data_IF_371188404545
#
_entry.id   IF_371188404545
#
_cell.length_a   1.000
_cell.length_b   1.000
_cell.length_c   1.000
_cell.angle_alpha   90.00
_cell.angle_beta   90.00
_cell.angle_gamma   90.00
#
_symmetry.space_group_name_H-M   'P 1'
#
loop_
_entity.id
_entity.type
_entity.pdbx_description
1 polymer ?
#
# COMPACT_ATOMS: atom_id res chain seq x y z
N UNK A 1 -23.13 -27.92 -0.43
CA UNK A 1 -22.36 -26.64 -0.97
C UNK A 1 -22.91 -25.53 -0.06
N UNK A 2 -21.72 -24.38 0.55
CA UNK A 2 -22.19 -23.15 0.79
C UNK A 2 -22.31 -22.62 -0.38
N UNK A 3 -23.50 -21.12 -0.17
CA UNK A 3 -23.37 -20.53 -1.31
C UNK A 3 -22.01 -19.69 -2.07
N UNK A 4 -21.75 -19.45 -0.86
CA UNK A 4 -20.05 -19.02 -1.41
C UNK A 4 -19.22 -19.89 -1.61
N UNK A 5 -18.75 -21.11 -1.46
CA UNK A 5 -17.99 -22.19 -1.98
C UNK A 5 -18.70 -22.34 -3.68
N UNK A 6 -19.47 -22.45 -4.41
CA UNK A 6 -20.08 -22.40 -5.33
C UNK A 6 -20.24 -20.86 -6.17
N UNK A 7 -20.43 -19.57 -5.65
CA UNK A 7 -19.71 -18.86 -6.17
C UNK A 7 -18.17 -18.67 -6.45
N UNK A 8 -16.99 -18.88 -5.60
CA UNK A 8 -16.31 -19.15 -6.10
C UNK A 8 -15.76 -20.14 -7.08
N UNK A 9 -16.34 -21.21 -7.07
CA UNK A 9 -15.72 -22.35 -8.42
C UNK A 9 -16.78 -21.35 -9.69
N UNK A 10 -17.92 -21.20 -9.33
CA UNK A 10 -18.04 -20.45 -11.19
C UNK A 10 -17.05 -19.44 -11.30
N UNK A 11 -16.73 -18.19 -10.32
CA UNK A 11 -15.56 -17.41 -11.13
C UNK A 11 -14.47 -18.25 -11.01
N UNK A 12 -14.23 -18.98 -10.82
CA UNK A 12 -12.55 -19.97 -11.03
C UNK A 12 -13.08 -20.35 -12.50
N UNK A 13 -13.90 -21.17 -12.92
CA UNK A 13 -14.96 -21.65 -14.27
C UNK A 13 -14.65 -20.55 -15.17
N UNK A 14 -15.13 -19.40 -14.77
CA UNK A 14 -15.35 -18.09 -16.36
C UNK A 14 -13.85 -17.96 -16.08
N UNK A 15 -12.48 -17.68 -15.10
CA UNK A 15 -11.31 -17.32 -15.32
C UNK A 15 -10.64 -17.78 -16.55
N UNK A 16 -11.13 -19.41 -16.20
CA UNK A 16 -10.46 -20.64 -17.15
C UNK A 16 -10.82 -20.52 -18.76
N UNK A 17 -12.22 -19.87 -18.90
CA UNK A 17 -12.59 -20.00 -20.24
C UNK A 17 -12.11 -18.82 -20.93
N UNK A 18 -12.46 -17.72 -20.71
CA UNK A 18 -12.43 -15.92 -20.93
C UNK A 18 -11.03 -15.50 -20.30
N UNK A 19 -9.94 -15.30 -21.51
CA UNK A 19 -8.65 -14.54 -20.83
C UNK A 19 -9.01 -12.69 -20.57
N UNK A 20 -9.86 -12.33 -21.16
CA UNK A 20 -10.49 -10.59 -20.74
C UNK A 20 -11.03 -10.95 -18.83
N UNK A 21 -11.94 -12.30 -18.72
CA UNK A 21 -11.97 -12.26 -17.56
C UNK A 21 -11.05 -12.76 -16.32
N UNK A 22 -10.05 -13.60 -16.93
CA UNK A 22 -8.98 -13.92 -15.62
C UNK A 22 -7.95 -12.53 -16.00
N UNK A 23 -7.81 -11.64 -17.09
CA UNK A 23 -7.19 -10.64 -16.28
C UNK A 23 -7.47 -9.58 -15.47
N UNK A 24 -9.21 -9.26 -15.53
CA UNK A 24 -9.95 -8.37 -14.43
C UNK A 24 -9.59 -9.15 -13.39
N UNK A 25 -9.53 -9.87 -12.83
CA UNK A 25 -9.19 -11.00 -12.29
C UNK A 25 -7.83 -11.10 -11.34
N UNK A 26 -6.83 -10.96 -12.46
CA UNK A 26 -5.32 -10.70 -12.26
C UNK A 26 -5.19 -9.87 -11.70
N UNK A 27 -5.93 -8.79 -12.43
CA UNK A 27 -5.91 -6.85 -12.01
C UNK A 27 -6.63 -6.90 -10.54
N UNK A 28 -7.47 -7.27 -10.03
CA UNK A 28 -7.91 -7.02 -8.93
C UNK A 28 -7.41 -7.59 -7.94
N UNK A 29 -7.05 -9.19 -8.19
CA UNK A 29 -5.60 -9.78 -7.17
C UNK A 29 -4.69 -8.99 -7.03
N UNK A 30 -4.24 -7.93 -8.15
CA UNK A 30 -2.76 -6.97 -8.09
C UNK A 30 -3.26 -5.86 -7.39
N UNK A 31 -4.46 -5.25 -6.99
CA UNK A 31 -4.76 -4.00 -6.08
C UNK A 31 -4.46 -5.32 -4.39
N UNK A 32 -5.30 -6.18 -4.17
CA UNK A 32 -5.72 -6.99 -3.42
C UNK A 32 -3.96 -7.43 -2.73
N UNK A 33 -3.25 -7.42 -3.16
CA UNK A 33 -1.84 -8.08 -2.94
C UNK A 33 -0.99 -6.38 -2.18
N UNK A 34 -1.09 -5.23 -2.59
CA UNK A 34 -0.43 -4.39 -1.56
C UNK A 34 -0.51 -4.81 0.01
N UNK A 35 -1.72 -5.27 0.20
CA UNK A 35 -1.68 -5.71 1.81
C UNK A 35 -1.40 -7.35 1.88
N UNK A 36 -0.73 -7.61 0.29
CA UNK A 36 -0.71 -8.78 0.71
C UNK A 36 -1.70 -10.13 0.66
N UNK A 37 -3.20 -9.74 -0.22
CA UNK A 37 -4.43 -10.64 -0.05
C UNK A 37 -4.27 -11.15 -1.60
N UNK A 38 -4.45 -12.21 -2.12
CA UNK A 38 -4.42 -12.90 -3.03
C UNK A 38 -6.23 -13.40 -3.31
N UNK A 39 -6.71 -12.42 -3.38
CA UNK A 39 -8.00 -12.88 -3.57
C UNK A 39 -9.01 -11.18 -4.37
N UNK A 40 -9.59 -11.50 -5.46
CA UNK A 40 -10.22 -10.76 -6.60
C UNK A 40 -11.20 -9.46 -5.43
N UNK A 41 -12.24 -10.24 -5.34
CA UNK A 41 -13.33 -9.64 -4.66
C UNK A 41 -12.63 -8.43 -3.35
N UNK A 42 -11.82 -8.99 -2.52
CA UNK A 42 -10.89 -8.25 -1.59
C UNK A 42 -10.57 -6.95 -2.55
N UNK A 43 -9.68 -7.02 -3.36
CA UNK A 43 -9.34 -6.07 -4.42
C UNK A 43 -9.98 -5.21 -5.26
N UNK A 44 -11.91 -5.93 -5.47
CA UNK A 44 -12.51 -4.80 -6.14
C UNK A 44 -12.91 -4.05 -4.82
N UNK A 45 -13.23 -4.45 -3.89
CA UNK A 45 -13.27 -3.83 -2.24
C UNK A 45 -12.36 -2.22 -2.97
N UNK A 46 -11.52 -2.46 -2.44
CA UNK A 46 -9.79 -1.84 -2.31
C UNK A 46 -9.85 -0.43 -2.95
N UNK A 47 -10.59 -1.05 -4.31
CA UNK A 47 -10.48 -0.10 -5.64
C UNK A 47 -12.14 0.42 -5.18
N UNK A 48 -12.82 0.35 -5.28
CA UNK A 48 -14.06 1.03 -4.51
C UNK A 48 -13.38 2.16 -3.47
N UNK A 49 -12.76 1.34 -2.25
CA UNK A 49 -12.29 2.10 -1.44
C UNK A 49 -11.04 3.20 -1.32
N UNK A 50 -10.62 3.08 -2.32
CA UNK A 50 -9.82 4.13 -2.91
C UNK A 50 -10.62 5.48 -3.96
N UNK A 51 -11.13 4.60 -4.52
CA UNK A 51 -12.43 5.60 -5.26
C UNK A 51 -12.78 6.42 -4.29
N UNK A 52 -13.37 6.01 -2.95
CA UNK A 52 -14.47 6.93 -2.20
C UNK A 52 -13.16 7.71 -1.34
N UNK A 53 -11.89 7.23 -1.20
CA UNK A 53 -10.95 8.34 -0.92
C UNK A 53 -10.41 8.88 -1.56
N UNK A 54 -10.41 8.89 -2.74
CA UNK A 54 -9.38 9.72 -3.79
C UNK A 54 -10.69 11.41 -4.21
N UNK A 55 -11.67 10.90 -4.29
CA UNK A 55 -13.22 11.81 -4.43
C UNK A 55 -13.42 12.56 -3.14
N UNK A 56 -12.89 11.74 -1.76
CA UNK A 56 -13.53 12.80 -0.60
C UNK A 56 -11.90 13.84 -0.39
N UNK A 57 -10.77 13.56 -1.01
CA UNK A 57 -9.57 14.58 -0.46
C UNK A 57 -9.47 15.08 -2.09
N UNK A 58 -10.61 14.50 -2.64
CA UNK A 58 -10.66 15.86 -3.99
C UNK A 58 -9.12 15.84 -4.86
N UNK A 59 -8.87 14.37 -4.90
CA UNK A 59 -8.24 14.12 -6.03
C UNK A 59 -8.20 13.01 -6.59
N UNK A 60 -8.99 12.50 -7.42
CA UNK A 60 -9.50 11.90 -7.79
C UNK A 60 -8.76 11.00 -9.37
N UNK A 61 -7.99 11.96 -9.09
CA UNK A 61 -6.42 11.26 -10.27
C UNK A 61 -5.84 10.15 -9.62
N UNK A 62 -5.68 10.15 -8.39
CA UNK A 62 -4.95 8.80 -7.27
C UNK A 62 -5.73 7.55 -7.96
N UNK A 63 -7.11 7.80 -7.81
CA UNK A 63 -7.93 6.51 -7.84
C UNK A 63 -7.87 5.67 -9.75
N UNK A 64 -7.59 6.88 -10.56
CA UNK A 64 -7.56 6.58 -12.04
C UNK A 64 -5.94 6.00 -12.12
N UNK A 65 -4.95 6.73 -11.53
CA UNK A 65 -3.61 6.34 -11.14
C UNK A 65 -3.54 4.84 -10.31
N UNK A 66 -4.05 4.79 -9.69
CA UNK A 66 -3.77 3.05 -8.89
C UNK A 66 -4.56 2.36 -10.28
N UNK A 67 -5.93 2.71 -11.13
CA UNK A 67 -6.41 1.67 -11.64
C UNK A 67 -5.55 1.38 -13.24
N UNK A 68 -4.90 2.35 -13.57
CA UNK A 68 -4.20 2.70 -14.75
C UNK A 68 -2.62 1.80 -14.50
N UNK A 69 -2.34 2.31 -13.52
CA UNK A 69 -1.00 1.36 -12.94
C UNK A 69 -1.36 0.17 -12.81
N UNK A 70 -1.80 -0.50 -12.44
CA UNK A 70 -2.53 -2.12 -11.87
C UNK A 70 -2.69 -3.04 -12.92
N UNK A 71 -3.29 -1.85 -14.22
CA UNK A 71 -3.50 -2.35 -15.39
C UNK A 71 -2.41 -2.97 -16.26
N UNK A 72 -1.64 -1.82 -16.42
CA UNK A 72 -0.48 -1.87 -17.08
C UNK A 72 0.84 -2.16 -16.53
N UNK A 73 0.61 -2.49 -15.19
CA UNK A 73 1.91 -3.65 -14.71
C UNK A 73 1.43 -5.14 -14.95
N UNK A 74 -0.06 -5.10 -14.74
CA UNK A 74 -0.45 -7.02 -14.98
C UNK A 74 -0.16 -6.72 -16.32
N UNK A 75 -0.84 -6.07 -17.48
CA UNK A 75 -0.33 -6.35 -18.76
C UNK A 75 1.34 -6.84 -18.67
N UNK A 76 1.77 -5.87 -18.14
CA UNK A 76 4.08 -6.33 -18.73
C UNK A 76 4.11 -7.41 -17.94
N UNK A 77 3.72 -7.53 -16.95
CA UNK A 77 3.84 -8.59 -16.36
C UNK A 77 3.46 -10.41 -16.91
N UNK A 78 2.49 -10.03 -17.59
CA UNK A 78 1.67 -11.30 -18.53
C UNK A 78 3.01 -11.90 -19.10
N UNK A 79 3.81 -10.79 -20.03
CA UNK A 79 4.81 -11.41 -20.70
C UNK A 79 6.36 -11.82 -19.80
N UNK A 80 6.08 -11.98 -18.16
CA UNK A 80 7.29 -12.62 -17.83
C UNK A 80 6.77 -14.35 -17.50
N UNK A 81 7.61 -15.00 -17.62
CA UNK A 81 7.80 -16.31 -17.39
C UNK A 81 6.95 -17.11 -16.38
N UNK A 82 6.76 -16.59 -15.25
CA UNK A 82 6.33 -16.67 -13.85
C UNK A 82 4.96 -16.74 -13.87
N UNK A 83 4.20 -17.87 -14.64
CA UNK A 83 2.76 -17.77 -14.89
C UNK A 83 1.62 -17.74 -13.36
N UNK A 84 2.66 -18.55 -13.02
CA UNK A 84 2.03 -18.63 -11.41
C UNK A 84 1.89 -17.58 -10.29
N UNK A 85 2.91 -16.75 -10.44
CA UNK A 85 3.04 -15.41 -9.68
C UNK A 85 2.03 -14.20 -10.77
N UNK A 86 1.98 -14.65 -11.97
CA UNK A 86 1.10 -13.59 -12.64
C UNK A 86 -0.14 -13.98 -12.18
N UNK A 87 -0.50 -15.26 -11.96
CA UNK A 87 -2.17 -15.72 -11.53
C UNK A 87 -2.55 -15.32 -10.51
N UNK A 88 -1.05 -15.06 -9.26
CA UNK A 88 -1.62 -14.31 -8.09
C UNK A 88 -1.83 -13.03 -7.57
N UNK A 89 -1.66 -12.52 -9.00
CA UNK A 89 -1.03 -10.49 -8.94
C UNK A 89 0.10 -10.19 -8.60
N UNK A 90 1.42 -11.01 -8.15
CA UNK A 90 2.62 -10.22 -7.66
C UNK A 90 2.99 -9.89 -8.85
N UNK A 91 2.84 -8.83 -9.78
CA UNK A 91 3.34 -8.22 -10.68
C UNK A 91 2.42 -6.88 -10.71
N UNK A 92 0.96 -6.87 -10.58
CA UNK A 92 0.31 -5.73 -10.22
C UNK A 92 0.48 -4.41 -9.34
N UNK A 93 0.28 -5.25 -8.08
CA UNK A 93 0.35 -4.30 -6.83
C UNK A 93 1.69 -3.30 -6.95
N UNK A 94 2.64 -3.45 -7.63
CA UNK A 94 3.72 -2.35 -7.58
C UNK A 94 3.12 -1.22 -8.20
N UNK A 95 2.74 -1.34 -9.60
CA UNK A 95 2.02 -0.49 -10.54
C UNK A 95 0.99 0.03 -10.17
N UNK A 96 0.04 -0.34 -8.82
CA UNK A 96 -0.90 0.28 -8.16
C UNK A 96 -0.67 1.55 -7.35
N UNK A 97 0.31 0.82 -7.01
CA UNK A 97 0.92 2.18 -5.81
C UNK A 97 1.71 3.29 -6.40
N UNK A 98 2.78 2.85 -7.47
CA UNK A 98 2.93 3.78 -8.25
C UNK A 98 1.66 4.83 -8.74
N UNK A 99 0.83 4.08 -9.32
CA UNK A 99 0.21 4.70 -10.15
C UNK A 99 -0.98 6.16 -8.79
N UNK A 100 -1.27 5.42 -7.55
CA UNK A 100 -1.95 6.43 -6.51
C UNK A 100 -1.08 6.89 -6.30
N UNK A 101 0.80 7.19 -6.46
CA UNK A 101 1.75 8.01 -5.22
C UNK A 101 1.82 9.19 -6.41
N UNK A 102 2.00 9.19 -7.57
CA UNK A 102 2.33 9.81 -9.11
C UNK A 102 1.19 11.45 -8.67
N UNK A 103 0.09 10.64 -9.00
CA UNK A 103 -0.79 12.21 -8.36
C UNK A 103 -0.89 12.65 -7.17
N UNK A 104 -0.37 11.82 -6.42
CA UNK A 104 -0.35 12.30 -4.56
C UNK A 104 0.57 13.56 -4.77
N UNK A 105 1.39 13.46 -5.38
CA UNK A 105 2.49 14.38 -5.48
C UNK A 105 3.20 14.94 -6.45
N UNK A 106 2.56 14.73 -7.31
CA UNK A 106 2.90 15.92 -8.92
C UNK A 106 1.22 16.20 -9.37
N UNK A 107 1.48 17.31 -9.81
CA UNK A 107 0.05 17.81 -10.74
C UNK A 107 0.00 16.97 -11.85
N UNK A 108 -1.45 16.84 -11.97
CA UNK A 108 -2.13 16.29 -13.58
C UNK A 108 -1.65 16.54 -14.44
N UNK A 109 -1.01 16.32 -15.54
CA UNK A 109 -0.79 16.60 -16.63
C UNK A 109 -0.71 15.34 -17.33
N UNK A 110 -0.45 15.51 -18.70
CA UNK A 110 -0.03 14.28 -19.78
C UNK A 110 0.96 13.81 -19.63
N UNK A 111 2.20 14.27 -19.20
CA UNK A 111 3.54 13.80 -18.23
C UNK A 111 3.23 13.07 -17.34
N UNK A 112 2.77 13.21 -16.31
CA UNK A 112 2.17 12.25 -15.40
C UNK A 112 1.45 11.20 -15.28
N UNK A 113 0.47 11.08 -16.13
CA UNK A 113 0.02 9.57 -17.40
C UNK A 113 1.23 8.94 -17.72
N UNK A 114 1.84 9.33 -18.23
CA UNK A 114 3.29 8.69 -18.90
C UNK A 114 4.36 8.34 -17.90
N UNK A 115 4.65 9.21 -16.78
CA UNK A 115 5.61 8.71 -15.68
C UNK A 115 4.39 7.36 -15.04
N UNK A 116 3.24 7.42 -14.90
CA UNK A 116 2.01 6.08 -13.92
C UNK A 116 2.96 4.92 -15.13
N UNK A 117 2.49 5.36 -16.84
CA UNK A 117 2.68 4.07 -17.31
C UNK A 117 4.29 3.37 -17.43
N UNK A 118 4.77 4.56 -17.94
CA UNK A 118 6.57 4.09 -17.78
C UNK A 118 6.71 3.36 -16.40
N UNK A 119 6.63 3.87 -15.12
CA UNK A 119 7.11 3.63 -13.92
C UNK A 119 6.06 2.16 -13.56
N UNK A 120 5.21 2.08 -14.02
CA UNK A 120 4.24 0.71 -13.84
C UNK A 120 5.30 -0.46 -14.21
N UNK A 121 5.58 -0.07 -16.10
CA UNK A 121 6.23 -1.27 -16.41
C UNK A 121 7.61 -1.48 -16.02
N UNK A 122 8.28 -0.23 -15.00
CA UNK A 122 9.61 0.05 -14.30
C UNK A 122 9.38 -1.14 -13.17
N UNK A 123 8.54 -1.09 -12.45
CA UNK A 123 7.94 -1.52 -11.25
C UNK A 123 8.03 -3.13 -11.32
N UNK A 124 7.62 -3.49 -12.58
CA UNK A 124 7.55 -5.33 -12.54
C UNK A 124 9.00 -5.44 -13.15
N UNK A 125 9.87 -4.87 -13.96
CA UNK A 125 10.97 -5.31 -14.29
C UNK A 125 11.75 -5.18 -12.79
N UNK A 126 11.43 -3.81 -11.99
CA UNK A 126 12.51 -4.18 -10.84
C UNK A 126 11.84 -5.24 -9.78
N UNK A 127 10.19 -5.57 -9.58
CA UNK A 127 10.28 -6.89 -9.11
C UNK A 127 10.56 -7.79 -9.62
N UNK A 128 10.95 -8.37 -10.77
CA UNK A 128 11.27 -9.61 -11.00
C UNK A 128 13.00 -9.88 -10.56
N UNK A 129 13.32 -8.34 -10.85
CA UNK A 129 15.05 -8.50 -10.51
C UNK A 129 15.39 -8.56 -9.18
N UNK A 130 14.64 -7.82 -8.24
CA UNK A 130 14.64 -8.03 -6.78
C UNK A 130 14.33 -8.87 -6.60
N UNK A 131 13.29 -10.06 -7.22
CA UNK A 131 12.92 -11.07 -6.05
C UNK A 131 13.84 -12.10 -6.99
N UNK A 132 14.51 -12.04 -8.04
CA UNK A 132 15.32 -13.13 -8.40
C UNK A 132 16.97 -12.87 -7.42
N UNK A 133 17.43 -11.77 -7.39
CA UNK A 133 18.10 -11.53 -6.05
C UNK A 133 18.40 -12.22 -5.30
N UNK A 134 16.91 -11.75 -4.46
CA UNK A 134 16.52 -12.40 -3.45
C UNK A 134 16.11 -13.58 -2.52
N UNK A 135 15.95 -14.62 -4.21
CA UNK A 135 15.20 -15.90 -4.42
C UNK A 135 16.06 -16.79 -3.06
N UNK A 136 17.52 -16.28 -3.22
CA UNK A 136 18.25 -17.08 -2.64
C UNK A 136 18.41 -17.31 -1.16
N UNK A 137 17.65 -16.27 -0.51
CA UNK A 137 17.44 -16.22 1.16
C UNK A 137 15.82 -16.36 1.44
N UNK A 138 15.07 -16.24 0.36
CA UNK A 138 13.72 -16.64 0.69
C UNK A 138 12.77 -15.38 1.18
N UNK A 139 13.28 -14.27 0.63
CA UNK A 139 12.70 -13.12 0.93
C UNK A 139 12.14 -12.41 -0.35
N UNK A 140 10.75 -12.15 0.01
CA UNK A 140 9.83 -11.08 -0.65
C UNK A 140 10.53 -9.83 -1.25
N UNK A 141 10.41 -9.29 -2.49
CA UNK A 141 10.33 -8.20 -2.96
C UNK A 141 9.58 -6.95 -2.36
N UNK A 142 8.80 -7.43 -1.98
CA UNK A 142 7.28 -6.85 -1.40
C UNK A 142 7.57 -5.23 -2.22
N UNK A 143 7.13 -4.16 -1.64
CA UNK A 143 6.86 -2.53 -2.07
C UNK A 143 8.45 -2.02 -2.79
N UNK A 144 9.49 -2.73 -2.56
CA UNK A 144 10.92 -2.16 -2.84
C UNK A 144 10.65 -1.10 -4.30
N UNK A 145 9.88 -2.12 -5.21
CA UNK A 145 9.68 -1.85 -6.87
C UNK A 145 8.97 -0.48 -6.68
N UNK A 146 8.07 -0.40 -6.23
CA UNK A 146 7.00 0.89 -6.07
C UNK A 146 8.28 1.53 -5.07
N UNK A 147 8.19 1.79 -4.42
CA UNK A 147 9.22 3.02 -3.78
C UNK A 147 10.41 3.24 -4.57
N UNK A 148 11.10 2.43 -5.00
CA UNK A 148 12.50 2.37 -6.09
C UNK A 148 12.00 3.68 -7.19
N UNK A 149 11.08 2.95 -7.74
CA UNK A 149 10.41 3.50 -8.92
C UNK A 149 9.96 5.23 -8.77
N UNK A 150 9.01 4.78 -7.79
CA UNK A 150 8.48 6.34 -7.56
C UNK A 150 9.47 7.62 -6.78
N UNK A 151 10.39 7.31 -6.10
CA UNK A 151 11.57 7.80 -5.54
C UNK A 151 12.34 8.62 -6.89
N UNK A 152 12.51 8.14 -7.74
CA UNK A 152 13.53 8.05 -9.04
C UNK A 152 12.79 9.58 -9.98
N UNK A 153 11.19 9.03 -10.25
CA UNK A 153 10.04 10.17 -10.81
C UNK A 153 10.28 11.02 -9.53
N UNK A 154 10.19 11.43 -8.45
CA UNK A 154 9.48 12.51 -7.78
C UNK A 154 10.73 13.32 -7.43
N UNK A 155 12.09 12.50 -7.29
CA UNK A 155 13.23 13.42 -7.29
C UNK A 155 13.68 13.36 -9.04
N UNK A 156 13.11 13.27 -10.25
CA UNK A 156 13.59 13.65 -11.05
C UNK A 156 12.99 15.17 -11.42
N UNK A 157 11.56 14.79 -10.55
CA UNK A 157 10.71 16.66 -10.95
C UNK A 157 11.84 17.55 -10.80
N UNK A 158 12.59 17.57 -9.67
CA UNK A 158 13.51 18.80 -9.44
C UNK A 158 14.22 19.09 -11.00
N UNK A 159 14.17 18.08 -11.77
CA UNK A 159 15.56 18.90 -12.41
C UNK A 159 14.58 18.96 -13.95
N UNK A 160 12.86 18.54 -14.06
CA UNK A 160 12.30 18.76 -14.93
C UNK A 160 11.16 19.45 -15.28
N UNK A 161 11.25 20.71 -15.44
CA UNK A 161 10.16 21.66 -15.45
C UNK A 161 8.91 21.36 -15.70
N UNK A 162 8.47 20.28 -16.95
CA UNK A 162 7.63 19.37 -17.22
C UNK A 162 7.09 18.65 -15.93
N UNK A 163 7.30 18.19 -14.80
CA UNK A 163 6.76 17.68 -13.81
C UNK A 163 6.38 18.56 -12.60
N UNK A 164 5.45 19.24 -12.33
CA UNK A 164 5.07 20.25 -11.42
C UNK A 164 4.90 19.32 -9.87
N UNK A 165 6.09 19.41 -9.36
CA UNK A 165 6.10 18.44 -8.00
C UNK A 165 5.74 19.61 -6.64
N UNK A 166 4.49 20.49 -6.82
CA UNK A 166 4.05 21.15 -6.25
C UNK A 166 3.26 20.74 -4.72
N UNK A 167 3.18 19.39 -5.41
CA UNK A 167 2.12 18.63 -4.22
C UNK A 167 3.59 17.68 -2.68
N UNK A 168 4.90 18.44 -3.37
CA UNK A 168 5.94 17.67 -1.96
C UNK A 168 6.28 18.74 -1.38
N UNK A 169 6.71 18.27 -0.13
CA UNK A 169 7.47 19.21 1.26
C UNK A 169 8.36 19.95 0.72
N UNK A 170 8.57 21.29 0.86
CA UNK A 170 9.94 21.86 0.27
C UNK A 170 11.10 21.51 1.38
N UNK A 171 12.26 21.30 0.47
CA UNK A 171 13.13 21.94 0.85
C UNK A 171 13.93 22.31 2.49
N UNK A 172 13.92 21.12 3.21
CA UNK A 172 14.17 21.38 5.08
C UNK A 172 15.52 20.53 5.54
N UNK A 173 16.34 20.96 6.37
CA UNK A 173 17.49 20.20 7.08
C UNK A 173 16.67 19.66 8.60
N UNK A 174 16.75 18.51 8.64
CA UNK A 174 16.75 18.00 9.88
C UNK A 174 16.64 19.13 11.03
N UNK A 175 15.63 19.11 11.94
CA UNK A 175 15.55 20.04 13.21
C UNK A 175 15.10 19.52 14.05
N UNK A 176 15.32 19.36 15.52
CA UNK A 176 14.70 18.65 16.54
C UNK A 176 12.82 19.47 16.34
N UNK A 177 12.26 18.29 16.80
CA UNK A 177 10.59 18.63 17.19
C UNK A 177 10.29 19.66 17.67
N UNK A 178 9.75 20.63 17.46
CA UNK A 178 9.09 21.57 18.70
C UNK A 178 8.17 20.88 19.80
N UNK A 179 8.55 20.02 21.16
CA UNK A 179 7.29 19.75 21.31
C UNK A 179 6.10 20.39 21.47
N UNK A 180 4.98 20.18 20.95
CA UNK A 180 3.25 20.35 20.91
C UNK A 180 2.85 19.33 22.71
N UNK A 181 2.44 19.94 23.47
CA UNK A 181 1.62 19.23 24.55
C UNK A 181 1.27 18.34 23.95
N UNK A 182 1.83 16.96 24.86
CA UNK A 182 0.94 15.76 24.32
C UNK A 182 -0.24 16.01 24.27
N UNK A 183 -1.49 15.81 23.29
CA UNK A 183 -2.63 15.59 23.35
C UNK A 183 -2.84 13.71 24.06
N UNK A 184 -3.93 14.04 25.17
CA UNK A 184 -3.79 12.97 25.70
C UNK A 184 -4.07 11.73 24.75
N UNK A 185 -3.52 10.54 25.03
CA UNK A 185 -3.17 9.24 24.51
C UNK A 185 -4.40 8.37 24.21
N UNK A 186 -5.34 8.84 24.49
CA UNK A 186 -6.44 8.66 24.26
C UNK A 186 -7.95 9.27 24.29
N UNK A 187 -7.41 10.57 23.06
CA UNK A 187 -8.39 11.70 23.07
C UNK A 187 -9.61 10.46 22.05
N UNK A 188 -10.36 10.99 21.89
CA UNK A 188 -11.39 10.45 21.45
C UNK A 188 -11.73 9.97 19.89
N UNK A 189 -10.55 10.01 18.74
CA UNK A 189 -9.95 10.22 17.69
C UNK A 189 -9.32 9.13 17.66
N UNK A 190 -8.63 8.28 18.71
CA UNK A 190 -8.28 6.93 18.11
C UNK A 190 -8.86 5.67 17.60
N UNK A 191 -9.70 5.86 17.09
CA UNK A 191 -10.68 5.10 16.36
C UNK A 191 -10.52 5.08 14.87
N UNK A 192 -10.69 6.65 14.54
CA UNK A 192 -10.40 7.47 13.70
C UNK A 192 -9.27 7.55 12.66
N UNK A 193 -7.94 7.80 13.80
CA UNK A 193 -6.73 7.82 13.52
C UNK A 193 -5.95 6.08 13.28
N UNK A 194 -6.51 5.01 14.04
CA UNK A 194 -6.37 3.72 13.37
C UNK A 194 -6.69 3.45 11.94
N UNK A 195 -7.50 3.57 11.97
CA UNK A 195 -8.21 3.81 10.15
C UNK A 195 -7.45 4.60 9.38
N UNK A 196 -7.36 5.87 9.94
CA UNK A 196 -6.35 6.62 8.78
C UNK A 196 -4.89 5.85 8.70
N UNK A 197 -4.29 5.05 9.93
CA UNK A 197 -3.03 4.24 9.82
C UNK A 197 -2.96 2.97 8.42
N UNK A 198 -4.58 2.33 8.01
CA UNK A 198 -4.84 1.45 7.12
C UNK A 198 -5.22 2.12 6.02
N UNK A 199 -5.83 3.07 5.98
CA UNK A 199 -6.05 4.08 4.49
C UNK A 199 -4.62 4.64 3.68
N UNK A 200 -3.74 4.73 4.52
CA UNK A 200 -2.73 5.53 4.04
C UNK A 200 -1.70 4.40 3.57
N UNK A 201 -1.83 3.56 3.75
CA UNK A 201 -1.19 1.98 2.57
C UNK A 201 -1.38 2.93 1.10
N UNK A 202 -2.40 3.23 1.24
CA UNK A 202 -2.92 3.89 -0.08
C UNK A 202 -2.94 5.28 -0.35
N UNK A 203 -1.80 5.82 0.68
CA UNK A 203 -1.82 7.38 0.65
C UNK A 203 -2.48 7.84 0.57
N UNK A 204 -3.91 7.79 1.38
CA UNK A 204 -5.15 8.55 2.04
C UNK A 204 -5.36 8.76 3.24
N UNK A 205 -5.68 9.71 3.67
CA UNK A 205 -6.30 9.93 5.17
C UNK A 205 -7.91 9.71 5.37
N UNK A 206 -8.36 8.46 5.31
CA UNK A 206 -9.68 8.62 5.48
C UNK A 206 -10.42 7.41 6.05
N UNK A 207 -11.25 7.36 6.79
CA UNK A 207 -11.58 6.65 7.84
C UNK A 207 -12.98 5.81 7.35
N UNK A 208 -13.43 5.99 6.01
CA UNK A 208 -14.34 5.19 5.73
C UNK A 208 -13.45 4.43 4.47
N UNK A 209 -12.40 4.41 3.64
CA UNK A 209 -11.59 3.77 3.10
C UNK A 209 -10.99 2.69 3.53
N UNK A 210 -10.64 3.18 5.40
CA UNK A 210 -9.81 2.77 6.63
C UNK A 210 -10.85 1.45 6.56
N UNK A 211 -11.81 1.51 7.08
CA UNK A 211 -12.98 0.91 7.09
C UNK A 211 -13.44 -0.41 6.46
N UNK A 212 -13.26 0.32 4.95
CA UNK A 212 -13.52 -1.05 3.33
C UNK A 212 -12.55 -1.39 3.55
N UNK A 213 -11.37 -0.56 3.46
CA UNK A 213 -9.72 -1.95 3.24
C UNK A 213 -9.85 -2.76 5.09
N UNK A 214 -10.17 -2.34 6.09
CA UNK A 214 -10.68 -3.75 6.88
C UNK A 214 -11.64 -4.78 6.35
N UNK A 215 -12.68 -4.23 5.67
CA UNK A 215 -13.47 -5.49 5.55
C UNK A 215 -13.26 -6.06 4.33
N UNK A 216 -12.48 -5.71 3.23
CA UNK A 216 -11.60 -6.06 1.83
C UNK A 216 -10.82 -7.17 2.71
N UNK A 217 -9.85 -6.92 3.57
CA UNK A 217 -8.88 -7.83 4.63
C UNK A 217 -9.61 -9.11 4.62
N UNK A 218 -10.41 -8.76 6.16
CA UNK A 218 -11.36 -9.37 6.64
C UNK A 218 -12.18 -10.99 5.49
N UNK A 219 -12.66 -10.44 4.42
CA UNK A 219 -12.97 -11.18 3.34
C UNK A 219 -12.26 -12.26 2.67
N UNK A 220 -10.82 -12.17 2.71
CA UNK A 220 -9.57 -12.63 2.56
C UNK A 220 -8.88 -13.69 3.66
N UNK A 221 -8.70 -12.82 4.55
CA UNK A 221 -8.20 -13.42 6.18
C UNK A 221 -8.37 -12.38 7.25
N UNK A 222 -9.15 -12.74 7.92
CA UNK A 222 -9.49 -12.41 9.49
C UNK A 222 -8.38 -11.96 10.17
N UNK A 223 -7.38 -12.99 10.43
CA UNK A 223 -6.24 -12.50 11.39
C UNK A 223 -5.37 -11.35 10.25
N UNK A 224 -5.52 -11.16 8.60
CA UNK A 224 -4.85 -10.13 8.16
C UNK A 224 -5.76 -8.94 8.91
N UNK A 225 -6.82 -8.38 8.79
CA UNK A 225 -7.94 -7.73 9.34
C UNK A 225 -7.36 -7.07 10.69
N UNK A 226 -7.26 -8.13 11.71
CA UNK A 226 -6.66 -8.49 12.56
C UNK A 226 -5.69 -7.78 13.03
N UNK A 227 -4.64 -8.35 12.35
CA UNK A 227 -3.05 -7.63 12.45
C UNK A 227 -3.04 -6.40 11.66
N UNK A 228 -4.07 -5.51 10.95
CA UNK A 228 -3.90 -4.65 10.35
C UNK A 228 -4.49 -3.47 11.40
N UNK A 229 -5.49 -3.87 11.80
CA UNK A 229 -5.69 -2.74 12.98
C UNK A 229 -4.83 -3.05 14.58
N UNK A 230 -4.55 -4.09 14.53
CA UNK A 230 -3.46 -4.12 15.87
C UNK A 230 -2.30 -3.24 15.75
N UNK A 231 -1.53 -3.66 14.03
CA UNK A 231 -0.55 -2.92 13.85
C UNK A 231 -0.26 -1.31 13.98
N UNK A 232 -1.71 -0.78 13.00
CA UNK A 232 -1.78 0.60 13.10
C UNK A 232 -2.03 0.85 14.76
N UNK A 233 -3.03 0.62 15.62
CA UNK A 233 -2.91 0.76 16.99
C UNK A 233 -1.75 1.14 17.80
N UNK A 234 -0.65 -0.02 17.74
CA UNK A 234 0.72 -0.47 18.40
C UNK A 234 1.52 0.81 18.05
N UNK A 235 1.38 1.03 16.61
CA UNK A 235 1.89 2.28 15.50
C UNK A 235 2.14 3.69 15.99
N UNK A 236 0.50 4.05 16.34
CA UNK A 236 0.06 5.10 17.07
C UNK A 236 0.47 5.60 18.29
N UNK A 237 0.40 4.16 19.22
CA UNK A 237 0.38 4.38 20.30
C UNK A 237 2.32 4.90 20.58
N UNK A 238 2.72 3.78 19.86
CA UNK A 238 4.33 4.14 20.03
C UNK A 238 4.81 5.35 19.37
N UNK A 239 4.17 6.20 18.40
CA UNK A 239 3.91 7.11 18.01
C UNK A 239 4.30 8.31 18.62
N UNK A 240 3.07 8.27 19.86
CA UNK A 240 2.28 9.11 21.02
C UNK A 240 3.45 9.08 22.09
N UNK A 241 3.72 7.46 22.36
CA UNK A 241 5.02 7.76 23.51
C UNK A 241 5.98 8.18 23.21
N UNK A 242 6.58 8.25 21.70
CA UNK A 242 7.77 8.72 21.74
C UNK A 242 7.68 10.38 21.50
N UNK A 243 6.53 10.97 21.40
CA UNK A 243 6.39 12.55 21.45
C UNK A 243 6.72 12.81 19.64
N UNK A 244 6.29 11.98 19.02
CA UNK A 244 6.13 12.04 17.68
C UNK A 244 4.80 13.32 17.36
N UNK A 245 4.72 13.86 15.90
CA UNK A 245 3.85 15.13 15.88
C UNK A 245 2.53 14.68 15.36
N UNK A 246 2.11 15.13 16.01
CA UNK A 246 0.42 14.79 16.00
C UNK A 246 -0.71 14.74 14.99
N UNK A 247 -0.51 15.64 14.48
CA UNK A 247 -0.91 16.36 13.14
C UNK A 247 -0.76 14.99 12.11
N UNK A 248 0.90 14.74 11.99
CA UNK A 248 1.43 13.73 11.35
C UNK A 248 0.84 11.99 11.76
N UNK A 249 0.94 11.89 13.33
CA UNK A 249 0.01 10.36 13.81
C UNK A 249 -1.40 10.50 13.55
N UNK A 250 -2.07 11.66 13.57
CA UNK A 250 -3.43 11.79 13.37
C UNK A 250 -3.98 11.43 11.95
N UNK A 251 -2.90 11.95 11.04
CA UNK A 251 -3.04 11.67 9.59
C UNK A 251 -2.74 10.02 9.38
N UNK A 252 -2.11 9.52 10.27
CA UNK A 252 -2.13 7.82 9.88
C UNK A 252 -0.47 7.64 9.38
N UNK A 253 0.43 9.16 9.08
CA UNK A 253 1.62 8.53 8.79
C UNK A 253 2.72 8.08 9.08
N UNK A 254 2.43 7.40 10.38
CA UNK A 254 3.70 6.57 11.31
C UNK A 254 2.95 5.69 11.29
N UNK A 255 1.70 4.98 11.06
CA UNK A 255 1.06 3.46 11.00
C UNK A 255 0.70 2.72 9.78
N UNK A 256 0.99 3.31 8.19
CA UNK A 256 0.94 2.69 6.93
C UNK A 256 2.14 1.15 6.88
N UNK A 257 3.29 2.06 7.34
CA UNK A 257 4.12 1.06 7.14
C UNK A 257 4.15 -0.42 8.07
N UNK A 258 3.71 0.22 9.26
CA UNK A 258 3.70 -1.26 10.43
C UNK A 258 2.42 -1.69 10.32
N UNK A 259 0.85 -1.00 9.81
CA UNK A 259 0.15 -1.83 9.27
C UNK A 259 0.72 -3.43 7.84
N UNK A 260 1.32 -3.10 7.23
CA UNK A 260 2.30 -3.78 6.25
C UNK A 260 3.25 -4.87 7.12
N UNK A 261 3.90 -4.52 7.75
CA UNK A 261 4.63 -4.87 8.82
C UNK A 261 3.74 -5.89 9.61
N UNK A 262 3.00 -5.50 10.20
CA UNK A 262 1.51 -6.26 10.80
C UNK A 262 1.52 -7.57 10.17
N UNK A 263 0.88 -7.46 9.07
CA UNK A 263 0.23 -8.45 8.40
C UNK A 263 1.04 -9.37 7.57
N UNK A 264 2.38 -8.71 7.26
CA UNK A 264 2.89 -9.47 6.47
C UNK A 264 3.67 -10.11 7.55
N UNK A 265 4.41 -9.81 8.67
CA UNK A 265 4.60 -11.11 9.90
C UNK A 265 3.76 -11.61 10.83
N UNK A 266 2.78 -11.38 10.77
CA UNK A 266 2.18 -12.05 11.74
C UNK A 266 0.65 -12.83 10.66
N UNK A 267 0.45 -12.80 9.38
CA UNK A 267 -0.48 -13.61 9.11
C UNK A 267 0.05 -13.89 7.64
N UNK A 268 0.72 -13.43 7.14
CA UNK A 268 0.86 -13.48 5.48
C UNK A 268 2.45 -14.37 4.93
N UNK A 269 3.62 -14.41 6.12
CA UNK A 269 4.49 -14.77 5.50
C UNK A 269 4.63 -16.56 6.90
N UNK A 270 4.11 -16.14 7.60
CA UNK A 270 3.43 -16.73 9.06
C UNK A 270 2.27 -17.57 9.43
N UNK A 271 1.93 -18.70 9.71
CA UNK A 271 1.05 -18.79 10.82
C UNK A 271 0.83 -18.66 11.94
N UNK A 272 -0.60 -17.76 12.54
CA UNK A 272 -0.70 -17.08 13.65
C UNK A 272 -0.53 -17.62 14.98
N UNK A 273 0.66 -17.55 15.61
CA UNK A 273 0.35 -18.11 17.32
C UNK A 273 1.31 -17.32 18.05
N UNK A 274 1.68 -17.86 19.55
CA UNK A 274 1.89 -16.24 20.36
C UNK A 274 3.87 -16.12 19.84
N UNK A 275 4.72 -17.50 19.02
CA UNK A 275 5.91 -16.53 19.20
C UNK A 275 5.84 -15.70 18.09
N UNK A 276 4.94 -15.89 16.75
CA UNK A 276 4.42 -14.97 15.74
C UNK A 276 3.95 -13.58 16.39
N UNK A 277 3.19 -13.36 17.17
CA UNK A 277 2.31 -12.16 17.90
C UNK A 277 3.83 -11.52 18.27
N UNK A 278 5.11 -12.02 19.28
CA UNK A 278 5.72 -11.60 20.01
C UNK A 278 6.83 -10.96 18.79
N UNK A 279 7.04 -11.31 18.11
CA UNK A 279 8.14 -11.01 16.51
C UNK A 279 7.31 -9.53 15.96
N UNK A 280 6.10 -10.06 15.80
CA UNK A 280 5.13 -8.91 14.84
C UNK A 280 4.88 -8.09 15.73
N UNK A 281 5.04 -7.83 17.06
CA UNK A 281 4.90 -6.74 18.20
C UNK A 281 5.85 -5.88 17.98
N UNK A 282 7.61 -6.96 18.24
CA UNK A 282 8.52 -5.62 18.10
C UNK A 282 8.78 -5.34 16.53
N UNK A 283 8.37 -5.94 15.42
CA UNK A 283 8.55 -5.84 14.31
C UNK A 283 7.70 -4.24 13.95
N UNK A 284 6.43 -3.98 14.36
CA UNK A 284 5.59 -3.18 14.13
C UNK A 284 6.33 -1.76 15.31
N UNK A 285 6.94 -1.85 16.43
CA UNK A 285 7.45 -0.96 17.07
C UNK A 285 8.85 -0.26 16.22
N UNK A 286 10.00 -1.47 15.51
CA UNK A 286 10.69 -0.53 15.01
C UNK A 286 10.58 -0.17 13.77
N UNK A 287 9.32 -0.97 13.54
CA UNK A 287 9.61 -0.08 12.12
C UNK A 287 8.57 1.45 12.26
N UNK A 288 7.72 2.24 13.38
CA UNK A 288 7.87 3.18 13.53
C UNK A 288 8.86 3.49 13.43
N UNK A 289 10.25 3.10 14.04
CA UNK A 289 11.33 4.29 14.40
C UNK A 289 11.97 4.26 13.14
N UNK A 290 12.23 3.52 11.83
CA UNK A 290 12.35 3.39 11.02
C UNK A 290 11.85 4.44 9.93
N UNK A 291 10.24 4.64 10.11
CA UNK A 291 9.50 5.81 9.62
C UNK A 291 10.28 6.54 9.80
N UNK A 292 10.31 7.23 11.35
CA UNK A 292 10.87 8.54 11.66
C UNK A 292 12.46 8.73 11.12
N UNK A 293 12.93 7.87 11.16
CA UNK A 293 14.33 8.11 10.38
C UNK A 293 14.71 8.22 8.91
N UNK A 294 13.35 7.74 7.88
CA UNK A 294 13.34 7.75 7.05
C UNK A 294 12.48 8.98 6.72
N UNK A 295 11.66 9.37 7.12
CA UNK A 295 11.10 10.34 7.32
C UNK A 295 12.08 11.96 7.34
N UNK A 296 13.03 12.17 8.35
CA UNK A 296 14.04 12.66 8.66
C UNK A 296 15.39 12.36 7.52
N UNK A 297 15.13 11.55 6.99
CA UNK A 297 16.67 10.93 5.85
C UNK A 297 16.27 12.27 4.64
N UNK A 298 14.53 12.28 4.32
CA UNK A 298 14.23 12.58 2.95
C UNK A 298 13.53 14.04 3.55
N UNK A 299 13.08 14.37 4.14
CA UNK A 299 12.93 15.77 4.53
C UNK A 299 14.25 16.15 3.77
N UNK A 300 13.77 16.75 2.87
CA UNK A 300 15.08 17.66 2.02
C UNK A 300 14.37 18.88 1.66
#
# INVERSE_FOLDING_TARGET
>A
MNTSSAIASKWTHYTEINPAVRFIDVTLRGCAQVMFQNNPLTGLIFFIAIFIAAYGEGNPAAAYGCVLGTVVATFTGMFVNDRTSWLAGLYGYNGCLVGVALPTFLSVTPQLWGCIITGSIVSVIATVSIADILKTWKVAALTAPFVLTTWVVLLASYAFSGLDASGLSVPELPHPLVSAPAGGLFNGHIFATVLHGVSEVYLFSSVAAGGLFVVGLAVASRWAAIFAIGGSLLAVLTASLLGANTTSTDSGLYAFSAVLTAIALGSSFNKPSWRVLGYTFIGVIFTVFVQGAMNTLLAR
#
